data_IF_204905689110
#
_entry.id   IF_204905689110
#
_cell.length_a   1.000
_cell.length_b   1.000
_cell.length_c   1.000
_cell.angle_alpha   90.00
_cell.angle_beta   90.00
_cell.angle_gamma   90.00
#
_symmetry.space_group_name_H-M   'P 1'
#
loop_
_entity.id
_entity.type
_entity.pdbx_description
1 polymer ?
#
# COMPACT_ATOMS: atom_id res chain seq x y z
N UNK A 1 -6.26 12.11 -27.71
CA UNK A 1 -5.42 12.66 -26.35
C UNK A 1 -5.06 11.42 -25.78
N UNK A 2 -4.04 11.89 -24.67
CA UNK A 2 -4.08 11.13 -24.15
C UNK A 2 -4.56 11.16 -22.24
N UNK A 3 -5.29 10.16 -22.07
CA UNK A 3 -5.88 10.19 -20.54
C UNK A 3 -4.85 10.12 -19.78
N UNK A 4 -4.48 10.49 -18.81
CA UNK A 4 -3.42 10.36 -17.97
C UNK A 4 -4.34 9.49 -17.29
N UNK A 5 -3.64 8.79 -16.38
CA UNK A 5 -4.39 7.55 -15.72
C UNK A 5 -4.22 8.43 -14.12
N UNK A 6 -5.68 8.56 -13.57
CA UNK A 6 -6.05 8.96 -12.34
C UNK A 6 -5.15 8.63 -11.59
N UNK A 7 -4.59 9.45 -10.47
CA UNK A 7 -3.47 9.11 -9.53
C UNK A 7 -3.94 8.03 -8.49
N UNK A 8 -4.21 6.82 -7.59
CA UNK A 8 -4.45 5.94 -6.98
C UNK A 8 -4.95 6.71 -5.49
N UNK A 9 -6.00 7.16 -5.15
CA UNK A 9 -5.99 7.34 -3.60
C UNK A 9 -5.55 6.16 -2.77
N UNK A 10 -4.52 7.20 -2.05
CA UNK A 10 -4.41 6.24 -0.90
C UNK A 10 -4.82 7.06 0.77
N UNK A 11 -5.46 6.59 0.76
CA UNK A 11 -6.28 7.32 2.20
C UNK A 11 -6.23 6.03 2.85
N UNK A 12 -7.14 6.39 4.38
CA UNK A 12 -6.91 5.74 5.43
C UNK A 12 -7.88 4.57 5.13
N UNK A 13 -7.70 3.44 5.24
CA UNK A 13 -9.13 2.46 4.97
C UNK A 13 -8.60 1.54 3.36
N UNK A 14 -7.80 2.32 2.43
CA UNK A 14 -7.85 1.81 1.59
C UNK A 14 -7.01 0.45 1.59
N UNK A 15 -7.55 -0.39 0.69
CA UNK A 15 -6.61 -1.72 0.67
C UNK A 15 -5.92 -2.15 -0.79
N UNK A 16 -4.99 -2.40 -0.33
CA UNK A 16 -4.00 -2.60 -1.77
C UNK A 16 -3.36 -4.04 -1.76
N UNK A 17 -2.56 -4.43 -2.92
CA UNK A 17 -2.34 -5.95 -3.02
C UNK A 17 -1.28 -6.00 -3.69
N UNK A 18 -0.32 -6.93 -3.40
CA UNK A 18 0.71 -7.13 -4.56
C UNK A 18 0.90 -8.82 -4.42
N UNK A 19 1.39 -8.97 -5.57
CA UNK A 19 1.82 -10.49 -5.90
C UNK A 19 3.70 -10.18 -6.08
N UNK A 20 4.15 -11.22 -4.79
CA UNK A 20 5.66 -11.17 -5.25
C UNK A 20 6.12 -12.25 -6.23
N UNK A 21 7.54 -11.92 -6.82
CA UNK A 21 7.83 -12.68 -7.61
C UNK A 21 7.90 -14.31 -7.23
N UNK A 22 7.65 -14.51 -5.84
CA UNK A 22 7.67 -15.74 -5.26
C UNK A 22 6.16 -16.51 -5.05
N UNK A 23 5.26 -15.62 -6.04
CA UNK A 23 4.01 -16.11 -6.15
C UNK A 23 3.13 -15.64 -4.99
N UNK A 24 3.84 -15.07 -3.62
CA UNK A 24 3.25 -14.55 -2.64
C UNK A 24 2.16 -13.68 -2.60
N UNK A 25 1.25 -13.47 -1.74
CA UNK A 25 0.00 -12.46 -1.70
C UNK A 25 0.50 -11.53 -0.47
N UNK A 26 0.57 -10.54 -0.83
CA UNK A 26 0.32 -9.45 0.41
C UNK A 26 -0.45 -8.32 0.03
N UNK A 27 -0.95 -8.48 1.31
CA UNK A 27 -2.44 -7.52 1.12
C UNK A 27 -1.82 -6.37 2.27
N UNK A 28 -2.15 -4.96 1.56
CA UNK A 28 -1.70 -3.89 2.59
C UNK A 28 -3.25 -2.93 3.00
N UNK A 29 -3.23 -3.07 4.40
CA UNK A 29 -4.35 -1.79 4.65
C UNK A 29 -3.85 -0.68 5.28
N UNK A 30 -3.97 0.23 4.55
CA UNK A 30 -3.37 1.63 4.92
C UNK A 30 -4.00 2.35 6.09
N UNK A 31 -3.95 2.21 7.33
CA UNK A 31 -3.96 2.80 7.94
C UNK A 31 -3.82 4.72 8.87
N UNK A 32 -2.82 4.99 7.92
CA UNK A 32 -2.79 6.96 8.32
C UNK A 32 -1.68 7.16 6.92
N UNK A 33 -1.80 8.29 6.53
CA UNK A 33 -1.16 9.31 5.89
C UNK A 33 -0.34 10.10 6.64
N UNK A 34 0.70 10.72 6.28
CA UNK A 34 1.02 11.86 6.68
C UNK A 34 2.13 12.43 6.44
N UNK A 35 2.39 13.67 6.35
CA UNK A 35 4.26 14.13 6.21
C UNK A 35 4.88 13.88 7.40
N UNK A 36 6.14 14.08 6.82
CA UNK A 36 7.43 14.11 7.44
C UNK A 36 7.97 15.38 7.90
N UNK A 37 8.85 16.06 8.34
CA UNK A 37 9.28 17.01 8.86
C UNK A 37 9.76 17.88 8.00
N UNK A 38 9.81 17.36 6.58
CA UNK A 38 9.83 17.99 5.44
C UNK A 38 9.07 18.19 4.38
N UNK A 39 8.04 17.62 4.80
CA UNK A 39 6.84 17.67 4.12
C UNK A 39 6.62 16.36 3.05
N UNK A 40 7.23 15.36 3.05
CA UNK A 40 7.30 13.71 1.76
C UNK A 40 6.06 13.44 3.41
N UNK A 41 5.01 12.48 1.84
CA UNK A 41 4.62 11.51 2.24
C UNK A 41 4.52 10.68 2.97
N UNK A 42 4.22 9.85 3.53
CA UNK A 42 4.26 8.29 4.24
C UNK A 42 3.08 7.96 4.57
N UNK A 43 2.79 6.25 4.09
CA UNK A 43 1.71 5.69 4.25
C UNK A 43 2.30 4.22 5.71
N UNK A 44 1.44 4.81 7.00
CA UNK A 44 1.83 3.69 7.69
C UNK A 44 0.15 2.38 7.15
N UNK A 45 0.97 0.82 7.47
CA UNK A 45 0.05 0.12 6.87
C UNK A 45 0.11 -1.04 7.40
N UNK A 46 -0.60 -2.11 7.47
CA UNK A 46 -0.46 -3.16 8.23
C UNK A 46 -0.42 -4.28 6.61
N UNK A 47 0.27 -5.49 6.78
CA UNK A 47 0.36 -6.27 5.59
C UNK A 47 -0.37 -7.61 6.39
N UNK A 48 -0.92 -8.15 5.83
CA UNK A 48 -1.32 -9.62 5.73
C UNK A 48 -0.47 -10.40 4.69
N UNK A 49 -0.04 -11.56 4.92
CA UNK A 49 0.64 -12.30 3.93
C UNK A 49 0.04 -13.49 3.73
N UNK A 50 -0.52 -13.86 2.85
CA UNK A 50 -1.27 -15.01 2.40
C UNK A 50 -1.18 -16.11 3.11
N UNK A 51 -0.74 -16.90 3.36
CA UNK A 51 -0.77 -18.40 3.63
C UNK A 51 0.43 -18.67 4.71
N UNK A 52 0.57 -17.11 5.44
CA UNK A 52 1.43 -17.36 6.54
C UNK A 52 0.41 -17.35 7.71
N UNK A 53 0.51 -18.35 8.66
CA UNK A 53 -0.66 -17.83 9.89
C UNK A 53 0.31 -17.15 10.91
N UNK A 54 0.50 -15.56 11.04
CA UNK A 54 0.75 -14.97 11.25
C UNK A 54 0.24 -13.75 11.45
N UNK A 55 0.81 -13.07 12.62
CA UNK A 55 0.02 -11.67 12.99
C UNK A 55 0.43 -10.43 11.69
N UNK A 56 -0.22 -9.59 11.06
CA UNK A 56 0.24 -8.34 10.72
C UNK A 56 0.87 -7.74 10.83
N UNK A 57 1.93 -7.24 9.88
CA UNK A 57 3.02 -6.53 10.13
C UNK A 57 2.64 -5.27 9.81
N UNK A 58 3.19 -4.12 10.95
CA UNK A 58 2.97 -3.12 10.79
C UNK A 58 4.49 -2.53 10.14
N UNK A 59 3.95 -1.46 9.03
CA UNK A 59 5.09 -0.91 8.06
C UNK A 59 5.11 0.27 7.62
N UNK A 60 6.05 1.41 7.21
CA UNK A 60 5.86 2.66 6.89
C UNK A 60 7.01 2.66 5.61
N UNK A 61 6.16 3.26 4.79
CA UNK A 61 6.43 3.49 3.70
C UNK A 61 6.37 5.16 2.91
N UNK A 62 7.51 5.69 2.22
CA UNK A 62 6.81 6.80 1.42
C UNK A 62 5.77 6.39 0.70
N UNK A 63 4.98 7.39 0.08
CA UNK A 63 3.50 7.21 -0.83
C UNK A 63 3.97 6.67 -1.98
N UNK A 64 5.43 7.30 -2.94
CA UNK A 64 5.87 6.94 -3.67
C UNK A 64 6.16 5.61 -4.16
N UNK A 65 6.96 4.84 -2.89
CA UNK A 65 7.39 4.00 -2.29
C UNK A 65 6.17 2.27 -2.25
N UNK A 66 5.48 2.87 -1.65
CA UNK A 66 3.85 2.33 -1.41
C UNK A 66 3.22 1.82 -2.40
N UNK A 67 3.22 3.06 -3.55
CA UNK A 67 2.50 2.60 -4.80
C UNK A 67 3.49 1.86 -5.90
N UNK A 68 4.48 2.52 -6.08
CA UNK A 68 5.32 1.11 -6.43
C UNK A 68 4.94 -0.10 -6.05
N UNK A 69 4.91 -0.89 -4.95
CA UNK A 69 4.86 -2.10 -4.22
C UNK A 69 3.82 -2.48 -4.32
N UNK A 70 2.58 -1.54 -3.92
CA UNK A 70 1.57 -1.82 -3.84
C UNK A 70 0.36 -1.43 -4.75
N UNK A 71 0.58 -2.19 -6.41
CA UNK A 71 0.15 -1.03 -7.57
C UNK A 71 -1.28 -1.95 -7.96
N UNK A 72 -1.83 -2.84 -6.56
CA UNK A 72 -3.30 -3.39 -7.21
C UNK A 72 -4.00 -2.98 -6.62
N UNK A 73 -4.68 -2.30 -6.45
CA UNK A 73 -6.15 -1.95 -5.41
C UNK A 73 -7.12 -3.06 -5.39
N UNK A 74 -7.50 -3.03 -4.59
CA UNK A 74 -8.42 -4.16 -3.89
C UNK A 74 -9.90 -3.19 -3.74
N UNK A 75 -11.25 -3.83 -4.21
CA UNK A 75 -11.98 -2.93 -4.12
C UNK A 75 -12.87 -3.85 -2.98
N UNK A 76 -13.48 -3.16 -2.09
CA UNK A 76 -14.21 -3.54 -1.05
C UNK A 76 -15.63 -3.92 -1.30
#
# INVERSE_FOLDING_TARGET
MRRRKAPVDIIEGSVFRRTTPGKTVETARVLAVSKDSVGIPHVRFSVHYERVDTADELRTLAVSSFSELFNERVLA
#
